data_IF_122954426940
#
_entry.id   IF_122954426940
#
_cell.length_a   1.000
_cell.length_b   1.000
_cell.length_c   1.000
_cell.angle_alpha   90.00
_cell.angle_beta   90.00
_cell.angle_gamma   90.00
#
_symmetry.space_group_name_H-M   'P 1'
#
loop_
_entity.id
_entity.type
_entity.pdbx_description
1 polymer ?
#
# COMPACT_ATOMS: atom_id res chain seq x y z
N UNK A 1 -19.08 5.02 5.77
CA UNK A 1 -17.70 5.09 6.05
C UNK A 1 -17.19 6.32 6.03
N UNK A 2 -16.90 7.17 7.37
CA UNK A 2 -15.94 8.00 7.10
C UNK A 2 -14.40 7.66 6.68
N UNK A 3 -14.26 7.56 5.60
CA UNK A 3 -12.65 7.87 5.42
C UNK A 3 -12.03 8.58 6.12
N UNK A 4 -12.03 9.73 6.07
CA UNK A 4 -11.36 11.05 6.74
C UNK A 4 -11.11 10.30 7.97
N UNK A 5 -11.93 10.06 8.92
CA UNK A 5 -11.39 9.63 10.26
C UNK A 5 -10.56 8.39 10.26
N UNK A 6 -10.98 7.41 9.41
CA UNK A 6 -9.92 5.83 9.00
C UNK A 6 -8.59 6.59 8.49
N UNK A 7 -8.43 7.41 7.62
CA UNK A 7 -7.14 8.15 7.61
C UNK A 7 -6.63 8.56 8.61
N UNK A 8 -6.95 9.34 9.82
CA UNK A 8 -6.37 9.68 10.73
C UNK A 8 -5.78 8.43 11.80
N UNK A 9 -6.47 8.22 11.90
CA UNK A 9 -6.17 6.35 12.69
C UNK A 9 -4.87 5.60 12.27
N UNK A 10 -4.16 6.08 11.16
CA UNK A 10 -2.87 5.18 10.81
C UNK A 10 -1.78 6.06 11.64
N UNK A 11 -2.04 7.36 11.41
CA UNK A 11 -1.18 8.48 12.35
C UNK A 11 -1.21 7.90 13.59
N UNK A 12 -1.91 6.72 15.11
CA UNK A 12 -1.93 6.46 15.94
C UNK A 12 -0.97 5.25 15.77
N UNK A 13 -1.03 4.70 14.58
CA UNK A 13 -0.17 3.07 14.57
C UNK A 13 0.79 3.52 13.71
N UNK A 14 1.61 4.53 13.27
CA UNK A 14 2.63 4.97 12.33
C UNK A 14 4.18 4.06 13.21
N UNK A 15 4.34 4.28 14.03
CA UNK A 15 5.42 3.23 14.35
C UNK A 15 5.38 1.81 13.99
N UNK A 16 4.09 1.02 14.21
CA UNK A 16 3.91 -0.46 13.86
C UNK A 16 3.73 -0.36 12.62
N UNK A 17 2.81 0.67 11.84
CA UNK A 17 2.80 0.68 10.22
C UNK A 17 4.09 0.70 9.81
N UNK A 18 4.97 1.21 9.76
CA UNK A 18 6.59 1.35 9.45
C UNK A 18 7.36 0.36 9.35
N UNK A 19 6.88 -0.19 10.78
CA UNK A 19 8.14 -1.44 10.73
C UNK A 19 7.58 -2.92 10.62
N UNK A 20 6.42 -2.78 10.26
CA UNK A 20 5.23 -4.56 10.35
C UNK A 20 4.63 -4.76 9.42
N UNK A 21 3.99 -3.21 8.27
CA UNK A 21 3.45 -3.55 7.40
C UNK A 21 4.69 -4.10 6.09
N UNK A 22 4.16 -5.12 4.86
CA UNK A 22 5.18 -5.87 4.12
C UNK A 22 5.28 -4.56 3.30
N UNK A 23 6.86 -4.92 2.60
CA UNK A 23 6.98 -4.23 1.67
C UNK A 23 6.46 -4.82 -0.05
N UNK A 24 7.03 -4.26 -0.76
CA UNK A 24 6.26 -4.84 -2.30
C UNK A 24 8.04 -5.46 -3.08
N UNK A 25 7.52 -6.25 -3.79
CA UNK A 25 8.83 -6.98 -5.04
C UNK A 25 8.98 -6.06 -5.60
N UNK A 26 10.50 -6.30 -5.45
CA UNK A 26 11.71 -5.47 -6.42
C UNK A 26 11.34 -5.30 -7.98
N UNK A 27 10.74 -6.77 -8.06
CA UNK A 27 10.28 -6.80 -9.60
C UNK A 27 9.55 -5.67 -10.34
N UNK A 28 8.35 -5.73 -9.23
CA UNK A 28 7.27 -5.01 -9.68
C UNK A 28 7.97 -3.62 -9.83
N UNK A 29 8.56 -3.25 -8.79
CA UNK A 29 9.06 -1.73 -9.16
C UNK A 29 10.25 -1.10 -10.74
N UNK A 30 10.81 -2.17 -10.59
CA UNK A 30 11.91 -2.44 -12.36
C UNK A 30 11.00 -2.70 -12.91
N UNK A 31 9.86 -2.95 -12.93
CA UNK A 31 8.70 -3.35 -14.39
C UNK A 31 8.30 -2.01 -14.61
N UNK A 32 7.85 -1.12 -12.96
CA UNK A 32 7.28 0.09 -13.42
C UNK A 32 8.10 1.12 -13.90
N UNK A 33 9.57 1.22 -13.65
CA UNK A 33 10.34 2.04 -14.21
C UNK A 33 10.90 1.69 -16.05
N UNK A 34 11.08 0.38 -15.94
CA UNK A 34 10.82 -0.01 -17.68
C UNK A 34 9.97 0.02 -18.24
N UNK A 35 8.90 -0.13 -18.00
CA UNK A 35 7.70 0.51 -19.06
C UNK A 35 7.29 1.78 -18.84
N UNK A 36 7.59 2.62 -17.98
CA UNK A 36 7.50 3.94 -18.00
C UNK A 36 8.55 4.76 -18.56
N UNK A 37 9.85 4.10 -18.55
CA UNK A 37 11.19 4.83 -19.10
C UNK A 37 11.73 5.95 -18.39
N UNK A 38 11.15 6.00 -17.00
CA UNK A 38 11.47 7.61 -16.27
C UNK A 38 13.06 7.44 -15.91
N UNK A 39 14.04 7.97 -15.62
CA UNK A 39 15.52 8.08 -15.35
C UNK A 39 15.84 9.24 -14.43
N UNK A 40 17.10 9.14 -14.16
CA UNK A 40 17.22 10.55 -13.25
C UNK A 40 16.75 11.30 -13.54
N UNK A 41 16.22 12.37 -12.66
CA UNK A 41 16.10 13.52 -12.56
C UNK A 41 14.41 13.47 -12.87
N UNK A 42 13.90 12.42 -13.15
CA UNK A 42 11.87 12.41 -13.77
C UNK A 42 11.93 12.89 -12.22
N UNK A 43 10.61 13.27 -12.42
CA UNK A 43 9.33 14.01 -11.25
C UNK A 43 8.02 12.61 -11.38
N UNK A 44 8.06 12.57 -9.78
CA UNK A 44 7.11 11.57 -9.31
C UNK A 44 6.50 11.98 -8.26
N UNK A 45 5.82 11.40 -7.91
CA UNK A 45 4.65 11.92 -6.77
C UNK A 45 4.12 10.17 -6.29
N UNK A 46 4.10 10.31 -5.32
CA UNK A 46 3.36 9.36 -3.85
C UNK A 46 1.91 9.61 -3.42
N UNK A 47 0.85 9.04 -3.86
CA UNK A 47 -0.39 9.45 -3.04
C UNK A 47 -0.45 8.46 -1.80
N UNK A 48 -0.37 9.18 -0.36
CA UNK A 48 -0.85 8.52 0.46
C UNK A 48 0.44 7.59 0.56
N UNK A 49 1.52 8.20 0.60
CA UNK A 49 2.82 7.81 0.66
C UNK A 49 3.19 6.99 2.42
N UNK A 50 2.30 7.30 3.09
CA UNK A 50 2.58 6.75 4.55
C UNK A 50 3.83 7.05 4.84
N UNK A 51 4.83 5.94 5.58
CA UNK A 51 5.98 6.35 6.08
C UNK A 51 7.26 6.10 5.05
N UNK A 52 6.76 5.93 3.70
CA UNK A 52 7.59 6.11 2.44
C UNK A 52 8.08 4.19 2.42
N UNK A 53 6.75 3.55 3.09
CA UNK A 53 7.59 2.11 2.67
C UNK A 53 7.69 1.47 0.78
N UNK A 54 6.63 2.18 -0.09
CA UNK A 54 6.66 2.31 -1.65
C UNK A 54 8.14 3.02 -1.98
N UNK A 55 7.88 4.18 -1.32
CA UNK A 55 8.87 5.43 -1.67
C UNK A 55 11.00 4.60 -1.50
N UNK A 56 10.76 4.01 -0.39
CA UNK A 56 12.03 3.30 -0.09
C UNK A 56 12.56 2.08 -1.22
N UNK A 57 11.57 1.85 -2.06
CA UNK A 57 12.27 1.14 -3.41
C UNK A 57 12.32 1.85 -4.44
N UNK A 58 11.94 3.04 -4.59
CA UNK A 58 12.64 4.25 -5.44
C UNK A 58 13.99 4.94 -4.75
N UNK A 59 14.33 4.83 -3.31
CA UNK A 59 15.19 5.76 -3.01
C UNK A 59 16.82 5.76 -3.62
N UNK A 60 17.50 6.36 -3.99
CA UNK A 60 18.85 6.20 -4.43
C UNK A 60 18.71 5.69 -5.80
N UNK A 61 17.58 5.63 -6.49
CA UNK A 61 17.92 6.09 -8.30
C UNK A 61 17.40 7.11 -8.79
N UNK A 62 17.33 7.85 -8.15
CA UNK A 62 17.93 9.65 -8.91
C UNK A 62 16.84 10.43 -9.44
N UNK A 63 15.36 9.97 -8.68
CA UNK A 63 14.57 9.94 -8.91
C UNK A 63 13.59 11.54 -8.28
N UNK A 64 13.37 12.22 -8.35
CA UNK A 64 12.81 13.59 -7.43
C UNK A 64 11.51 13.38 -7.24
N UNK A 65 11.13 12.65 -5.98
CA UNK A 65 9.85 12.13 -5.04
C UNK A 65 9.30 13.27 -4.21
N UNK A 66 7.93 13.45 -4.47
CA UNK A 66 7.02 14.17 -3.89
C UNK A 66 5.88 13.41 -3.12
N UNK A 67 6.56 12.99 -1.70
CA UNK A 67 4.99 12.23 -1.01
C UNK A 67 3.96 13.08 -0.39
N UNK A 68 3.02 12.61 -0.76
CA UNK A 68 1.54 13.54 0.23
C UNK A 68 0.79 12.26 0.72
N UNK A 69 0.96 12.99 2.24
CA UNK A 69 0.47 11.97 3.06
C UNK A 69 -0.63 12.97 4.49
N UNK A 70 -1.61 12.87 4.39
CA UNK A 70 -2.23 13.06 5.58
C UNK A 70 -2.15 12.99 7.36
N UNK A 71 -1.32 11.88 7.46
CA UNK A 71 -0.63 11.70 8.61
C UNK A 71 0.58 12.33 8.99
N UNK A 72 0.58 13.43 9.87
CA UNK A 72 1.54 14.23 10.29
C UNK A 72 2.75 13.10 10.60
N UNK A 73 2.56 12.35 11.66
CA UNK A 73 3.70 11.71 12.31
C UNK A 73 4.12 10.42 11.51
N UNK A 74 3.58 9.69 10.45
CA UNK A 74 3.83 9.37 8.79
C UNK A 74 5.23 10.16 8.47
N UNK A 75 4.93 11.56 7.81
CA UNK A 75 5.45 12.53 7.35
C UNK A 75 6.19 12.43 8.00
N UNK A 76 6.25 12.71 9.25
CA UNK A 76 7.71 12.70 10.34
C UNK A 76 8.53 11.67 9.80
N UNK A 77 8.45 10.91 10.22
CA UNK A 77 8.95 9.23 9.89
C UNK A 77 9.40 9.47 8.38
N UNK A 78 8.83 9.07 7.34
CA UNK A 78 9.28 9.58 5.64
C UNK A 78 10.50 10.37 6.06
N UNK A 79 10.30 12.05 6.29
CA UNK A 79 11.24 13.04 6.39
C UNK A 79 12.63 12.58 6.60
N UNK A 80 12.25 11.80 8.18
CA UNK A 80 13.84 11.35 8.82
C UNK A 80 14.72 10.25 7.92
N UNK A 81 13.71 9.43 6.98
CA UNK A 81 14.07 8.60 6.99
C UNK A 81 14.81 8.58 5.45
N UNK A 82 14.50 9.63 4.45
CA UNK A 82 15.31 10.35 3.53
C UNK A 82 15.44 11.62 3.25
N UNK A 83 16.40 11.78 4.93
CA UNK A 83 17.23 12.86 4.85
C UNK A 83 17.65 13.69 3.51
N UNK A 84 18.82 12.94 2.84
CA UNK A 84 19.40 13.04 1.84
C UNK A 84 19.24 12.41 0.58
N UNK A 85 17.93 12.22 0.59
CA UNK A 85 17.76 12.22 -1.37
C UNK A 85 16.80 13.11 -1.54
N UNK A 86 16.36 13.26 -2.95
CA UNK A 86 15.59 14.36 -3.94
C UNK A 86 14.34 13.52 -3.40
N UNK A 87 13.58 13.24 -2.18
CA UNK A 87 12.09 12.79 -1.71
C UNK A 87 11.84 13.84 -0.66
N UNK A 88 11.00 14.50 -0.62
CA UNK A 88 9.91 15.18 0.00
C UNK A 88 8.51 14.69 0.26
N UNK A 89 8.49 14.47 1.88
CA UNK A 89 7.29 14.46 2.69
C UNK A 89 6.56 15.55 2.96
N UNK A 90 5.59 16.04 2.21
CA UNK A 90 4.13 16.89 2.40
C UNK A 90 3.02 16.46 3.37
N UNK A 91 2.71 16.99 4.56
CA UNK A 91 1.25 16.62 4.90
C UNK A 91 0.29 17.36 4.40
N UNK A 92 -0.98 17.07 4.07
CA UNK A 92 -2.05 17.54 3.03
C UNK A 92 -3.02 15.44 2.27
N UNK A 93 -3.95 16.24 2.28
CA UNK A 93 -4.84 15.64 1.38
C UNK A 93 -4.23 15.30 -0.31
N UNK A 94 -3.79 14.31 -1.10
CA UNK A 94 -3.58 14.66 -2.48
C UNK A 94 -4.72 15.69 -3.04
N UNK A 95 -6.19 15.14 -2.90
CA UNK A 95 -7.33 16.16 -3.95
C UNK A 95 -7.12 17.54 -3.30
N UNK A 96 -6.80 17.74 -2.65
CA UNK A 96 -7.11 18.92 -2.06
C UNK A 96 -5.54 19.38 -2.11
N UNK A 97 -4.43 19.41 -2.29
CA UNK A 97 -3.26 19.38 -2.62
C UNK A 97 -3.04 20.51 -3.47
N UNK A 98 -2.08 21.71 -3.71
CA UNK A 98 -2.20 22.70 -4.70
C UNK A 98 -0.73 21.95 -5.43
N UNK A 99 -1.13 21.51 -6.91
CA UNK A 99 -0.27 20.90 -7.74
C UNK A 99 -0.19 21.07 -9.49
N UNK A 100 1.02 21.52 -9.76
CA UNK A 100 1.33 22.03 -11.25
C UNK A 100 0.49 21.03 -12.14
N UNK A 101 0.15 21.62 -13.39
CA UNK A 101 -0.47 20.79 -14.58
C UNK A 101 0.87 20.64 -14.47
N UNK A 102 0.75 19.12 -15.53
CA UNK A 102 1.58 18.75 -16.56
C UNK A 102 3.08 18.68 -16.11
N UNK A 103 3.71 17.90 -14.80
CA UNK A 103 4.66 18.67 -14.31
C UNK A 103 4.89 16.47 -14.06
N UNK A 104 4.29 16.03 -13.42
CA UNK A 104 4.92 14.74 -13.00
C UNK A 104 4.94 13.80 -13.97
N UNK A 105 6.17 12.65 -14.17
CA UNK A 105 6.52 11.89 -14.99
C UNK A 105 5.41 10.58 -14.65
N UNK A 106 5.59 10.41 -13.36
CA UNK A 106 4.56 9.10 -12.44
C UNK A 106 4.21 9.67 -11.65
N UNK A 107 2.73 9.43 -11.57
CA UNK A 107 2.44 9.37 -10.33
C UNK A 107 1.88 7.76 -10.02
N UNK A 108 2.54 7.68 -8.68
CA UNK A 108 1.96 6.01 -7.87
C UNK A 108 1.58 6.18 -6.69
N UNK A 109 0.41 5.31 -6.03
CA UNK A 109 -0.17 5.06 -5.03
C UNK A 109 -0.05 3.87 -4.95
N UNK A 110 0.24 3.14 -3.41
CA UNK A 110 0.66 2.19 -2.88
C UNK A 110 -0.36 1.58 -1.50
N UNK A 111 -1.70 1.04 -2.11
CA UNK A 111 -2.50 0.36 -1.12
C UNK A 111 -2.95 1.61 -0.77
N UNK A 112 -3.31 2.88 -1.28
CA UNK A 112 -3.61 3.99 -0.73
C UNK A 112 -4.95 4.45 -1.84
N UNK A 113 -5.08 4.63 -3.07
CA UNK A 113 -5.39 5.08 -4.02
C UNK A 113 -7.17 5.45 -3.96
N UNK A 114 -7.43 3.73 -3.02
CA UNK A 114 -9.12 3.49 -2.96
C UNK A 114 -9.62 4.39 -1.96
N UNK A 115 -8.81 4.97 -1.33
CA UNK A 115 -9.57 6.57 -0.19
C UNK A 115 -9.61 7.74 -0.83
N UNK A 116 -9.44 8.31 -2.19
CA UNK A 116 -9.52 9.34 -3.10
C UNK A 116 -10.98 9.61 -3.35
N UNK A 117 -11.55 10.39 -3.10
CA UNK A 117 -13.10 10.79 -3.99
C UNK A 117 -12.76 10.38 -5.38
N UNK A 118 -13.82 9.37 -5.89
CA UNK A 118 -13.93 9.48 -7.49
C UNK A 118 -14.98 10.19 -7.93
N UNK A 119 -15.07 10.89 -9.22
CA UNK A 119 -13.97 10.71 -10.12
C UNK A 119 -12.63 12.03 -9.75
N UNK A 120 -12.56 12.71 -8.86
CA UNK A 120 -11.70 13.47 -8.29
C UNK A 120 -10.40 13.17 -8.73
N UNK A 121 -9.78 12.17 -7.66
CA UNK A 121 -8.65 11.20 -7.60
C UNK A 121 -7.91 10.73 -9.60
N UNK A 122 -8.93 10.37 -9.60
CA UNK A 122 -8.38 10.28 -11.43
C UNK A 122 -7.80 11.99 -12.56
N UNK A 123 -9.38 12.65 -12.33
CA UNK A 123 -9.40 14.23 -12.88
C UNK A 123 -8.07 14.40 -12.78
N UNK A 124 -7.66 14.60 -10.85
CA UNK A 124 -6.29 15.16 -10.50
C UNK A 124 -5.10 14.41 -10.89
N UNK A 125 -5.10 13.41 -10.92
CA UNK A 125 -4.22 12.49 -11.63
C UNK A 125 -3.23 13.10 -12.57
N UNK A 126 -5.03 13.01 -14.01
CA UNK A 126 -4.72 13.67 -15.19
C UNK A 126 -4.18 14.97 -15.38
N UNK A 127 -3.99 16.18 -14.88
CA UNK A 127 -4.00 17.38 -14.72
C UNK A 127 -2.67 17.33 -14.30
N UNK A 128 -2.04 16.65 -13.18
CA UNK A 128 -0.70 17.06 -12.88
C UNK A 128 0.10 16.23 -13.54
N UNK A 129 0.09 14.69 -14.42
CA UNK A 129 0.56 13.92 -14.96
C UNK A 129 0.83 15.36 -16.70
N UNK A 130 2.33 14.88 -16.90
CA UNK A 130 2.45 15.37 -18.43
C UNK A 130 1.73 14.34 -19.33
N UNK A 131 1.67 14.81 -20.20
CA UNK A 131 1.54 14.57 -21.66
C UNK A 131 1.74 12.77 -21.92
N UNK A 132 1.49 11.88 -22.06
CA UNK A 132 1.75 10.71 -22.48
C UNK A 132 2.15 9.78 -21.03
N UNK A 133 2.53 10.64 -19.62
CA UNK A 133 2.63 9.82 -18.29
C UNK A 133 2.29 8.75 -17.78
N UNK A 134 2.05 8.33 -16.79
CA UNK A 134 1.64 7.26 -16.65
C UNK A 134 1.40 6.76 -14.92
N UNK A 135 0.23 7.03 -14.81
CA UNK A 135 -0.39 6.56 -13.10
C UNK A 135 -0.53 5.20 -13.08
N UNK A 136 0.24 4.81 -12.15
CA UNK A 136 0.67 3.25 -11.35
C UNK A 136 0.43 3.12 -10.36
N UNK A 137 -0.79 2.53 -10.14
CA UNK A 137 -1.56 1.79 -8.58
C UNK A 137 -1.17 0.11 -8.80
N UNK A 138 -0.64 -0.06 -6.99
CA UNK A 138 0.00 -1.30 -6.73
C UNK A 138 -0.71 -1.49 -5.01
N UNK A 139 -1.16 -2.90 -4.97
CA UNK A 139 -1.77 -3.14 -4.16
C UNK A 139 -0.95 -4.84 -3.57
N UNK A 140 -0.24 -5.40 -2.74
CA UNK A 140 -0.45 -6.18 -1.84
C UNK A 140 -1.76 -6.82 -1.82
N UNK A 141 -2.26 -7.80 -2.04
CA UNK A 141 -3.37 -8.60 -1.91
C UNK A 141 -3.09 -9.98 -0.91
N UNK A 142 -3.34 -9.90 0.10
CA UNK A 142 -3.57 -11.26 1.08
C UNK A 142 -4.47 -12.42 0.51
N UNK A 143 -3.38 -13.23 -0.18
CA UNK A 143 -4.31 -14.49 -0.93
C UNK A 143 -4.21 -15.83 0.57
N UNK A 144 -5.26 -16.43 0.87
CA UNK A 144 -5.35 -17.38 1.16
C UNK A 144 -5.04 -18.83 0.24
N UNK A 145 -5.00 -19.96 0.53
CA UNK A 145 -4.86 -21.44 0.61
C UNK A 145 -5.93 -22.33 1.17
N UNK A 146 -6.32 -23.75 1.09
CA UNK A 146 -6.83 -24.04 1.73
C UNK A 146 -5.95 -25.07 2.18
N UNK A 147 -5.33 -24.52 3.19
CA UNK A 147 -4.16 -24.94 4.35
C UNK A 147 -4.33 -25.30 6.13
N UNK A 148 -4.31 -26.01 6.71
CA UNK A 148 -4.05 -25.56 8.06
C UNK A 148 -3.47 -24.01 8.63
N UNK A 149 -2.61 -23.86 8.18
CA UNK A 149 -2.42 -22.20 8.85
C UNK A 149 -2.93 -21.05 8.43
N UNK A 150 -3.47 -21.21 6.91
CA UNK A 150 -4.29 -20.04 6.49
C UNK A 150 -5.93 -20.14 7.03
N UNK A 151 -6.44 -21.06 7.45
CA UNK A 151 -7.22 -21.60 8.11
C UNK A 151 -7.15 -21.41 10.03
N UNK A 152 -6.48 -21.54 10.50
CA UNK A 152 -6.08 -20.75 11.81
C UNK A 152 -6.30 -19.47 11.81
N UNK A 153 -5.33 -18.85 10.96
CA UNK A 153 -4.99 -17.59 10.55
C UNK A 153 -6.39 -16.54 10.18
N UNK A 154 -7.00 -17.21 9.75
CA UNK A 154 -8.45 -16.45 9.33
C UNK A 154 -9.35 -16.52 10.57
N UNK A 155 -9.33 -17.56 10.92
CA UNK A 155 -10.27 -18.39 12.64
C UNK A 155 -9.53 -17.11 13.56
N UNK A 156 -8.50 -16.78 13.93
CA UNK A 156 -7.95 -15.82 14.48
C UNK A 156 -8.02 -14.63 14.34
N UNK A 157 -7.95 -14.06 13.20
CA UNK A 157 -8.60 -12.81 12.69
C UNK A 157 -9.76 -12.88 12.70
N UNK A 158 -10.83 -13.19 12.48
CA UNK A 158 -12.34 -12.98 12.48
C UNK A 158 -12.69 -13.30 14.01
N UNK A 159 -11.68 -13.75 15.46
CA UNK A 159 -11.98 -13.81 16.44
C UNK A 159 -11.92 -12.10 16.39
N UNK A 160 -10.85 -11.88 17.09
CA UNK A 160 -10.36 -10.36 16.99
C UNK A 160 -10.59 -9.44 16.15
N UNK A 161 -11.84 -9.66 15.09
CA UNK A 161 -12.52 -7.85 14.37
C UNK A 161 -11.89 -7.96 12.97
N UNK A 162 -10.61 -8.73 13.18
CA UNK A 162 -9.68 -8.69 11.48
C UNK A 162 -8.40 -7.93 11.67
N UNK A 163 -7.60 -9.00 10.85
CA UNK A 163 -6.24 -8.17 10.83
C UNK A 163 -6.08 -7.55 9.16
N UNK A 164 -6.29 -8.11 8.48
CA UNK A 164 -6.24 -8.21 7.48
C UNK A 164 -7.33 -8.83 6.41
N UNK A 165 -7.78 -8.03 5.38
CA UNK A 165 -8.85 -8.65 4.30
C UNK A 165 -8.07 -10.02 3.87
N UNK A 166 -8.27 -11.02 3.96
CA UNK A 166 -8.15 -12.77 3.43
C UNK A 166 -8.70 -12.74 2.03
N UNK A 167 -8.24 -12.97 1.20
CA UNK A 167 -8.58 -13.23 -0.19
C UNK A 167 -8.43 -14.60 -0.87
N UNK A 168 -9.50 -15.44 -1.16
CA UNK A 168 -9.09 -16.24 -2.42
C UNK A 168 -9.08 -16.19 -3.71
N UNK A 169 -8.28 -16.67 -4.46
CA UNK A 169 -7.75 -16.25 -5.62
C UNK A 169 -9.41 -15.74 -6.57
N UNK A 170 -10.09 -16.22 -6.14
CA UNK A 170 -11.56 -15.77 -7.12
C UNK A 170 -11.47 -14.37 -6.84
N UNK A 171 -11.96 -13.96 -5.41
CA UNK A 171 -11.77 -12.50 -5.03
C UNK A 171 -10.43 -11.51 -5.16
N UNK A 172 -9.52 -12.23 -5.30
CA UNK A 172 -8.51 -11.74 -5.95
C UNK A 172 -8.73 -11.22 -7.57
N UNK A 173 -9.41 -12.00 -8.22
CA UNK A 173 -9.36 -11.70 -9.54
C UNK A 173 -10.46 -10.60 -9.60
N UNK A 174 -11.86 -10.63 -8.92
CA UNK A 174 -12.65 -9.85 -8.73
C UNK A 174 -12.11 -8.80 -8.74
N UNK A 175 -11.30 -8.41 -7.78
CA UNK A 175 -11.02 -6.98 -7.12
C UNK A 175 -10.15 -6.43 -8.62
N UNK A 176 -9.25 -7.05 -8.93
CA UNK A 176 -8.33 -6.62 -10.40
C UNK A 176 -9.50 -6.16 -11.38
N UNK A 177 -10.54 -6.88 -11.74
CA UNK A 177 -10.97 -6.32 -12.51
C UNK A 177 -11.88 -5.36 -11.92
N UNK A 178 -12.48 -5.08 -10.90
CA UNK A 178 -12.81 -3.58 -10.29
C UNK A 178 -11.91 -2.65 -10.78
N UNK A 179 -11.12 -2.71 -10.28
CA UNK A 179 -9.89 -1.90 -10.35
C UNK A 179 -9.46 -1.42 -11.65
N UNK A 180 -9.42 -2.37 -12.92
CA UNK A 180 -9.38 -1.65 -14.30
C UNK A 180 -10.33 -0.91 -14.70
N UNK A 181 -11.94 -1.67 -14.42
CA UNK A 181 -13.20 -1.34 -14.91
C UNK A 181 -12.89 0.88 -14.63
N UNK A 182 -12.63 1.10 -12.88
CA UNK A 182 -12.44 2.13 -12.15
C UNK A 182 -11.97 2.76 -13.12
N UNK A 183 -10.51 2.36 -13.55
CA UNK A 183 -9.05 3.07 -14.55
C UNK A 183 -9.58 3.81 -15.57
N UNK A 184 -10.28 2.38 -15.92
CA UNK A 184 -10.76 2.56 -17.65
C UNK A 184 -12.35 3.56 -17.69
N UNK A 185 -13.21 3.70 -16.92
CA UNK A 185 -14.12 4.00 -16.13
C UNK A 185 -13.83 5.82 -16.57
N UNK A 186 -12.20 6.17 -16.01
CA UNK A 186 -12.40 7.45 -15.63
C UNK A 186 -11.95 8.15 -17.12
N UNK A 187 -11.96 7.88 -18.12
CA UNK A 187 -11.81 8.39 -19.20
C UNK A 187 -10.40 9.32 -19.59
N UNK A 188 -10.15 9.30 -18.56
CA UNK A 188 -8.45 9.99 -18.69
C UNK A 188 -7.39 9.21 -18.58
N UNK A 189 -7.45 7.98 -18.75
CA UNK A 189 -6.64 6.76 -18.38
C UNK A 189 -6.87 5.69 -19.43
N UNK A 190 -5.73 5.40 -20.06
CA UNK A 190 -6.21 4.18 -21.18
C UNK A 190 -6.10 3.00 -20.26
N UNK A 191 -6.77 2.16 -21.09
CA UNK A 191 -6.63 0.61 -20.03
C UNK A 191 -5.09 0.05 -19.47
N UNK A 192 -5.09 0.03 -18.18
CA UNK A 192 -4.15 -0.41 -17.73
C UNK A 192 -3.64 -1.57 -18.09
N UNK A 193 -2.03 -1.87 -18.27
CA UNK A 193 -1.43 -2.97 -17.72
C UNK A 193 -1.43 -3.32 -16.60
N UNK A 194 -1.95 -4.77 -16.51
CA UNK A 194 -1.86 -5.61 -15.29
C UNK A 194 -0.27 -6.43 -15.08
N UNK A 195 0.23 -6.23 -14.58
CA UNK A 195 1.43 -6.85 -13.66
C UNK A 195 1.47 -7.57 -12.51
N UNK A 196 1.65 -8.90 -12.50
CA UNK A 196 1.04 -10.05 -10.99
C UNK A 196 3.02 -10.55 -10.53
N UNK A 197 2.62 -10.63 -9.21
CA UNK A 197 4.07 -10.70 -8.78
C UNK A 197 3.58 -11.99 -7.10
N UNK A 198 3.12 -13.06 -7.31
CA UNK A 198 3.12 -13.78 -6.04
C UNK A 198 4.29 -14.01 -5.29
N UNK A 199 4.41 -13.43 -4.19
CA UNK A 199 5.72 -13.65 -2.95
C UNK A 199 5.11 -13.95 -1.78
N UNK A 200 5.71 -14.42 -0.88
CA UNK A 200 5.91 -14.75 0.49
C UNK A 200 6.98 -14.05 1.47
N UNK A 201 5.90 -13.34 2.24
CA UNK A 201 6.71 -12.44 3.70
C UNK A 201 6.30 -13.43 4.51
N UNK A 202 7.39 -13.74 5.52
CA UNK A 202 8.16 -14.42 6.69
C UNK A 202 7.99 -13.67 7.75
N UNK A 203 7.44 -14.61 8.51
CA UNK A 203 7.02 -13.78 10.10
C UNK A 203 7.51 -14.34 10.79
N UNK A 204 8.08 -13.50 11.98
CA UNK A 204 7.93 -14.41 13.68
C UNK A 204 6.61 -14.18 14.27
N UNK A 205 6.30 -14.81 15.40
CA UNK A 205 5.12 -14.51 16.03
C UNK A 205 4.77 -12.92 16.45
N UNK A 206 6.06 -12.26 17.26
CA UNK A 206 6.16 -10.92 16.99
C UNK A 206 5.50 -9.79 16.27
N UNK A 207 6.43 -10.41 15.02
CA UNK A 207 6.04 -8.99 13.84
C UNK A 207 4.70 -10.25 12.99
N UNK A 208 3.95 -10.79 13.40
CA UNK A 208 2.50 -10.88 12.70
C UNK A 208 1.46 -10.07 13.80
N UNK A 209 2.24 -10.63 15.01
CA UNK A 209 1.38 -9.65 16.22
C UNK A 209 1.59 -8.08 15.83
N UNK A 210 2.70 -7.45 15.66
CA UNK A 210 3.09 -5.79 15.34
C UNK A 210 2.07 -5.93 14.08
N UNK A 211 2.06 -6.73 13.05
CA UNK A 211 1.52 -6.64 11.49
C UNK A 211 -0.30 -6.65 12.04
N UNK A 212 -0.74 -7.55 13.09
CA UNK A 212 -2.02 -7.19 13.24
C UNK A 212 -2.32 -5.79 13.83
N UNK A 213 -1.66 -5.52 14.86
CA UNK A 213 -1.89 -4.22 15.40
C UNK A 213 -1.66 -3.19 14.42
N UNK A 214 -1.58 -3.14 13.11
CA UNK A 214 -1.61 -2.00 12.40
C UNK A 214 -3.08 -2.42 11.74
N UNK A 215 -3.83 -3.12 11.94
CA UNK A 215 -5.32 -3.12 11.59
C UNK A 215 -6.31 -2.35 12.34
N UNK A 216 -7.11 -1.11 11.99
CA UNK A 216 -7.72 -0.37 12.58
C UNK A 216 -8.92 -1.09 13.89
N UNK A 217 -9.34 -2.26 13.38
CA UNK A 217 -10.18 -2.87 14.22
C UNK A 217 -9.44 -3.41 15.39
N UNK A 218 -8.16 -4.10 14.86
CA UNK A 218 -7.71 -4.92 16.42
C UNK A 218 -6.66 -3.88 17.29
N UNK A 219 -6.40 -3.18 16.87
CA UNK A 219 -6.20 -1.81 17.11
C UNK A 219 -6.86 -1.09 18.55
N UNK A 220 -8.03 -1.51 18.46
CA UNK A 220 -8.76 -0.62 19.12
C UNK A 220 -9.37 -1.76 20.61
N UNK A 221 -8.93 -3.09 20.36
CA UNK A 221 -9.11 -3.94 21.61
C UNK A 221 -8.35 -3.24 22.48
N UNK A 222 -8.68 -3.81 23.69
CA UNK A 222 -8.72 -3.87 25.15
C UNK A 222 -7.35 -4.22 25.04
N UNK A 223 -6.34 -4.36 26.13
CA UNK A 223 -5.05 -5.23 26.43
C UNK A 223 -5.39 -6.45 26.67
N UNK A 224 -6.19 -6.86 27.43
CA UNK A 224 -6.34 -8.03 27.40
C UNK A 224 -6.85 -9.11 26.38
N UNK A 225 -7.48 -8.86 25.30
CA UNK A 225 -8.08 -9.13 23.98
C UNK A 225 -6.63 -9.37 23.30
N UNK A 226 -5.75 -8.15 23.26
CA UNK A 226 -4.21 -7.89 22.62
C UNK A 226 -3.33 -9.20 23.05
N UNK A 227 -3.26 -9.50 24.48
CA UNK A 227 -2.96 -10.42 25.02
C UNK A 227 -3.11 -11.34 24.40
N UNK A 228 -4.48 -11.87 24.75
CA UNK A 228 -4.85 -13.26 24.36
C UNK A 228 -4.76 -13.71 22.89
N UNK A 229 -4.97 -12.70 21.80
CA UNK A 229 -4.29 -12.79 20.38
C UNK A 229 -2.63 -13.15 20.41
N UNK A 230 -2.32 -12.27 21.11
CA UNK A 230 -0.57 -12.61 21.48
C UNK A 230 -0.33 -14.31 21.69
N UNK A 231 -1.07 -14.55 22.45
CA UNK A 231 -0.41 -16.02 22.46
C UNK A 231 -0.89 -16.95 21.66
N UNK A 232 -2.64 -16.57 20.92
CA UNK A 232 -2.77 -17.72 20.08
C UNK A 232 -1.64 -17.67 18.77
N UNK A 233 -1.23 -16.11 18.08
CA UNK A 233 -0.24 -15.96 17.26
C UNK A 233 0.15 -16.65 17.39
N UNK A 234 1.53 -16.56 19.07
CA UNK A 234 2.66 -17.80 19.37
C UNK A 234 2.42 -18.96 18.96
N UNK A 235 1.23 -19.64 19.48
CA UNK A 235 0.69 -21.24 19.39
C UNK A 235 0.60 -21.87 18.36
N UNK A 236 0.12 -20.67 17.01
CA UNK A 236 -0.01 -21.53 15.46
C UNK A 236 1.62 -20.99 15.68
N UNK A 237 2.28 -19.78 15.38
CA UNK A 237 3.73 -19.68 14.71
C UNK A 237 4.46 -21.38 15.09
N UNK A 238 4.25 -21.93 16.55
CA UNK A 238 5.06 -22.75 17.03
C UNK A 238 4.76 -24.12 16.23
N UNK A 239 3.28 -24.07 16.11
CA UNK A 239 2.73 -25.40 15.43
C UNK A 239 3.28 -25.27 13.93
N UNK A 240 3.73 -24.13 12.98
CA UNK A 240 4.19 -24.17 11.68
C UNK A 240 5.23 -24.19 12.09
N UNK A 241 6.31 -24.00 12.64
CA UNK A 241 7.48 -24.32 12.52
C UNK A 241 8.53 -23.15 12.78
N UNK A 242 8.06 -22.12 13.69
CA UNK A 242 8.45 -21.46 14.66
C UNK A 242 7.87 -20.16 13.49
N UNK A 243 7.48 -19.98 12.16
CA UNK A 243 7.04 -18.71 11.63
C UNK A 243 5.58 -18.87 10.71
N UNK A 244 5.33 -17.84 10.86
CA UNK A 244 3.69 -17.47 10.06
C UNK A 244 4.14 -16.94 8.48
N UNK A 245 4.19 -17.81 7.50
CA UNK A 245 4.12 -17.80 6.32
C UNK A 245 3.33 -16.84 5.57
N UNK A 246 3.22 -16.01 5.30
CA UNK A 246 1.73 -15.14 4.38
C UNK A 246 2.21 -15.35 2.81
N UNK A 247 1.38 -15.59 2.11
CA UNK A 247 1.47 -15.45 0.61
C UNK A 247 1.09 -14.20 0.07
N UNK A 248 1.46 -13.02 -0.67
CA UNK A 248 0.74 -12.26 -1.17
C UNK A 248 1.01 -12.16 -2.68
N UNK A 249 -0.48 -11.42 -3.55
CA UNK A 249 -0.24 -11.40 -4.67
C UNK A 249 -0.25 -9.99 -5.04
N UNK A 250 1.60 -9.22 -5.09
CA UNK A 250 1.25 -8.03 -5.79
C UNK A 250 0.68 -7.78 -6.85
N UNK A 251 -0.24 -6.44 -6.98
CA UNK A 251 -0.34 -6.02 -8.48
C UNK A 251 -0.44 -4.80 -8.97
N UNK A 252 0.18 -4.75 -9.71
CA UNK A 252 0.75 -3.05 -10.42
C UNK A 252 -0.74 -2.78 -11.45
N UNK A 253 -0.65 -2.06 -11.75
CA UNK A 253 -1.90 -1.60 -12.77
C UNK A 253 -1.23 -0.34 -13.33
N UNK A 254 -1.00 -0.43 -14.71
CA UNK A 254 -0.08 0.82 -14.98
C UNK A 254 -0.59 1.05 -16.35
N UNK A 255 -1.32 2.75 -16.48
CA UNK A 255 -1.87 3.12 -17.24
C UNK A 255 -1.75 4.56 -17.74
N UNK A 256 -1.61 4.76 -19.16
CA UNK A 256 -1.19 6.10 -19.38
C UNK A 256 -2.24 6.91 -19.63
N UNK A 257 -1.96 8.57 -19.37
CA UNK A 257 -2.51 9.68 -19.74
C UNK A 257 -3.09 9.63 -20.76
N UNK A 258 -4.38 9.79 -21.10
CA UNK A 258 -5.10 10.24 -22.40
C UNK A 258 -5.30 11.23 -23.05
#
# INVERSE_FOLDING_TARGET
MDWKKESEMFNQAAAYYDKFRPSYPDEIIDKLIKETKIHNGSNLIEIGSGSGKATELFAGKGFNILCIEPGEDLVYIGNKKFLNDTIEFKTGRFEEYDLPESFFDVIFAAQSFHWLPQPIGYEKCAFTLKDNAYLALFWNMYIIHDNPLDNELVALSNKYGGFADFLTERQCENRINSIVLGIENSNVFAKPKVFRKLWVQKYTADEYYGFALTGNRFMQKDEEEKQMAYKEIVDIAMKHGGFIERPYLCVLYLSKKV
#
